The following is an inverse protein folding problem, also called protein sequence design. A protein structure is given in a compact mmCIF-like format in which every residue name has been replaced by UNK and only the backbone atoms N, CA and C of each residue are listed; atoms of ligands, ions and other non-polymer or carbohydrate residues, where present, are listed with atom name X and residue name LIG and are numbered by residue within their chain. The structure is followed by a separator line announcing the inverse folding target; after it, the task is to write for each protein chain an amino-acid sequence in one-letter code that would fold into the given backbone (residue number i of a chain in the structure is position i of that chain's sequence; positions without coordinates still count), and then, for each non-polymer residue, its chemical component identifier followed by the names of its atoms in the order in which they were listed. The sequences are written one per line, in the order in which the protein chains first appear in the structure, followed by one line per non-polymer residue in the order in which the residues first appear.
data_IF_654646460225
#
_entry.id   IF_654646460225
#
_cell.length_a   1.000
_cell.length_b   1.000
_cell.length_c   1.000
_cell.angle_alpha   90.00
_cell.angle_beta   90.00
_cell.angle_gamma   90.00
#
_symmetry.space_group_name_H-M   'P 1'
#
loop_
_entity.id
_entity.type
_entity.pdbx_description
1 polymer ?
#
# COMPACT_ATOMS: atom_id res chain seq x y z
N UNK A 1 -0.78 16.24 3.88
CA UNK A 1 -0.26 15.55 2.89
C UNK A 1 -0.06 16.17 1.97
N UNK A 2 -0.99 17.20 1.47
CA UNK A 2 -0.55 18.16 0.31
C UNK A 2 0.65 18.80 0.08
N UNK A 3 1.59 19.17 0.97
CA UNK A 3 2.74 19.42 0.80
C UNK A 3 3.46 18.58 0.26
N UNK A 4 3.35 17.29 0.16
CA UNK A 4 4.21 16.32 -0.27
C UNK A 4 3.97 16.11 -2.05
N UNK A 5 4.82 15.46 -2.40
CA UNK A 5 4.56 14.67 -3.75
C UNK A 5 5.41 13.01 -3.60
N UNK A 6 4.23 12.25 -4.09
CA UNK A 6 4.47 10.60 -3.49
C UNK A 6 4.86 10.50 -5.28
N UNK A 7 6.34 9.78 -5.34
CA UNK A 7 6.43 9.28 -6.60
C UNK A 7 5.71 7.08 -6.85
N UNK A 8 5.26 6.77 -7.46
CA UNK A 8 4.89 5.45 -7.15
C UNK A 8 5.31 5.14 -8.56
N UNK A 9 6.49 3.65 -7.98
CA UNK A 9 7.00 3.00 -8.22
C UNK A 9 6.51 1.38 -9.56
N UNK A 10 5.62 1.53 -10.41
CA UNK A 10 4.97 0.28 -10.77
C UNK A 10 3.56 1.10 -11.00
N UNK A 11 2.71 0.99 -11.70
CA UNK A 11 1.16 1.51 -12.07
C UNK A 11 0.81 0.54 -12.38
N UNK A 12 0.81 -0.70 -12.00
CA UNK A 12 -0.08 -1.64 -11.93
C UNK A 12 -1.55 -1.45 -11.50
N UNK A 13 -2.21 -2.74 -10.62
CA UNK A 13 -3.13 -2.83 -10.11
C UNK A 13 -3.06 -2.19 -8.60
N UNK A 14 -2.17 -2.25 -7.94
CA UNK A 14 -1.95 -1.21 -6.47
C UNK A 14 -1.67 0.15 -6.99
N UNK A 15 -0.53 0.32 -7.84
CA UNK A 15 -0.24 1.87 -7.93
C UNK A 15 -1.24 2.69 -9.00
N UNK A 16 -2.32 2.27 -9.87
CA UNK A 16 -2.87 2.86 -10.37
C UNK A 16 -4.32 3.68 -9.30
N UNK A 17 -4.74 2.11 -8.58
CA UNK A 17 -5.63 3.09 -7.41
C UNK A 17 -4.92 3.24 -6.53
N UNK A 18 -3.55 3.65 -6.04
CA UNK A 18 -2.97 4.24 -5.38
C UNK A 18 -3.36 5.86 -5.89
N UNK A 19 -2.83 6.21 -7.04
CA UNK A 19 -2.96 6.80 -7.99
C UNK A 19 -3.80 8.07 -7.29
N UNK A 20 -5.37 7.12 -8.04
CA UNK A 20 -6.09 7.65 -8.08
C UNK A 20 -6.90 8.27 -6.62
N UNK A 21 -6.78 7.78 -5.47
CA UNK A 21 -7.02 8.16 -4.19
C UNK A 21 -5.89 9.14 -3.91
N UNK A 22 -4.82 9.34 -4.40
CA UNK A 22 -4.10 10.75 -4.00
C UNK A 22 -4.30 11.55 -4.66
N UNK A 23 -4.46 11.73 -6.38
CA UNK A 23 -5.29 12.47 -6.99
C UNK A 23 -6.37 12.85 -6.68
N UNK A 24 -7.66 11.89 -5.94
CA UNK A 24 -8.75 12.79 -5.40
C UNK A 24 -8.55 13.97 -4.11
N UNK A 25 -7.30 13.50 -3.21
CA UNK A 25 -7.03 13.90 -2.04
C UNK A 25 -5.93 15.84 -2.89
N UNK A 26 -5.74 15.47 -4.24
CA UNK A 26 -5.29 16.73 -4.36
C UNK A 26 -4.07 16.81 -3.84
N UNK A 27 -3.18 15.22 -3.75
CA UNK A 27 -1.89 15.23 -3.99
C UNK A 27 -1.00 15.10 -4.85
N UNK A 28 0.06 15.80 -5.33
CA UNK A 28 1.11 15.47 -6.43
C UNK A 28 1.21 14.69 -6.64
N UNK A 29 1.44 13.69 -7.57
CA UNK A 29 2.31 12.12 -7.77
C UNK A 29 2.63 12.26 -9.14
N UNK A 30 4.36 11.55 -9.08
CA UNK A 30 5.08 11.45 -10.13
C UNK A 30 4.96 10.04 -10.34
N UNK A 31 4.20 9.34 -11.93
CA UNK A 31 4.54 7.91 -12.12
C UNK A 31 5.47 7.15 -12.76
N UNK A 32 6.23 6.27 -12.46
CA UNK A 32 7.36 5.42 -12.74
C UNK A 32 6.76 4.11 -13.66
N UNK A 33 6.63 3.85 -14.37
CA UNK A 33 6.82 2.48 -15.09
C UNK A 33 6.58 2.46 -16.83
N UNK A 34 8.10 2.22 -17.20
CA UNK A 34 8.86 2.10 -18.24
C UNK A 34 7.75 1.20 -18.83
N UNK A 35 7.35 -0.14 -18.64
CA UNK A 35 6.62 -0.95 -19.69
C UNK A 35 5.58 -0.48 -20.08
N UNK A 36 4.54 0.28 -19.28
CA UNK A 36 3.29 0.56 -19.32
C UNK A 36 3.97 1.88 -20.63
N UNK A 37 4.52 2.80 -20.80
CA UNK A 37 5.19 3.99 -21.45
C UNK A 37 5.58 3.13 -22.89
N UNK A 38 6.30 2.13 -22.49
CA UNK A 38 6.66 1.65 -23.63
C UNK A 38 5.66 1.09 -24.85
N UNK A 39 4.68 0.39 -24.11
CA UNK A 39 3.63 0.10 -24.82
C UNK A 39 2.08 1.50 -25.30
N UNK A 40 2.71 2.30 -24.87
CA UNK A 40 2.22 3.64 -25.02
C UNK A 40 0.49 3.86 -24.31
N UNK A 41 0.57 3.84 -23.36
CA UNK A 41 -0.59 4.61 -22.21
C UNK A 41 -0.04 5.68 -22.30
N UNK A 42 -1.81 6.48 -22.36
CA UNK A 42 -1.83 7.39 -22.36
C UNK A 42 -1.42 8.24 -20.96
N UNK A 43 -1.20 7.82 -19.61
CA UNK A 43 -0.65 8.44 -18.95
C UNK A 43 0.94 9.03 -18.47
N UNK A 44 1.33 10.20 -18.32
CA UNK A 44 2.82 10.33 -18.09
C UNK A 44 3.43 9.89 -17.06
N UNK A 45 4.31 9.23 -17.73
CA UNK A 45 5.30 8.35 -16.97
C UNK A 45 6.35 9.19 -16.71
N UNK A 46 7.56 9.11 -16.05
CA UNK A 46 8.99 9.62 -15.88
C UNK A 46 10.00 8.61 -15.40
N UNK A 47 11.06 8.57 -16.12
CA UNK A 47 12.21 8.12 -15.75
C UNK A 47 12.31 8.01 -14.03
N UNK A 48 13.03 6.79 -13.79
CA UNK A 48 13.14 6.84 -12.07
C UNK A 48 14.08 7.30 -11.05
N UNK A 49 14.71 7.96 -11.97
CA UNK A 49 15.37 8.96 -11.47
C UNK A 49 15.50 10.69 -11.16
N UNK A 50 14.21 10.98 -11.99
CA UNK A 50 13.50 11.91 -11.60
C UNK A 50 12.41 11.86 -10.47
N UNK A 51 11.89 10.77 -9.58
CA UNK A 51 10.80 10.25 -8.97
C UNK A 51 12.11 10.44 -7.67
N UNK A 52 13.27 9.88 -7.70
CA UNK A 52 13.99 9.79 -6.70
C UNK A 52 14.64 11.40 -6.16
N UNK A 53 14.68 12.40 -7.26
CA UNK A 53 14.96 13.59 -7.26
C UNK A 53 13.99 14.60 -6.26
N UNK A 54 12.78 14.53 -7.17
CA UNK A 54 11.41 15.31 -7.10
C UNK A 54 10.56 14.77 -5.63
N UNK A 55 10.40 13.25 -5.62
CA UNK A 55 9.36 12.43 -4.84
C UNK A 55 9.45 13.11 -2.93
N UNK A 56 9.16 13.16 -2.35
CA UNK A 56 9.09 13.09 -0.49
C UNK A 56 8.94 12.22 -0.04
N UNK A 57 7.86 11.11 -0.88
CA UNK A 57 7.70 9.62 -0.47
C UNK A 57 7.94 8.89 -1.95
N UNK A 58 8.41 7.94 -2.05
CA UNK A 58 9.02 7.11 -2.82
C UNK A 58 8.44 5.26 -2.15
N UNK A 59 7.26 4.84 -3.13
CA UNK A 59 6.46 3.75 -2.93
C UNK A 59 6.25 3.03 -3.99
N UNK A 60 7.21 1.25 -3.84
CA UNK A 60 7.32 0.28 -4.73
C UNK A 60 5.91 -0.65 -4.93
N UNK A 61 5.75 -0.79 -6.54
CA UNK A 61 4.37 -1.85 -6.31
C UNK A 61 4.74 -2.64 -7.46
N UNK A 62 6.49 -3.23 -8.17
CA UNK A 62 6.44 -3.49 -8.95
C UNK A 62 6.46 -5.30 -9.01
N UNK A 63 6.07 -6.28 -10.06
CA UNK A 63 6.72 -7.62 -9.76
C UNK A 63 8.59 -7.62 -9.40
N UNK A 64 9.05 -8.34 -8.78
CA UNK A 64 10.20 -8.95 -9.00
C UNK A 64 10.89 -9.52 -10.17
N UNK A 65 11.73 -8.99 -11.05
CA UNK A 65 12.11 -9.17 -12.46
C UNK A 65 13.53 -8.91 -12.16
N UNK A 66 14.11 -10.35 -12.33
CA UNK A 66 15.41 -10.35 -11.95
C UNK A 66 16.34 -9.87 -13.17
N UNK A 67 15.53 -10.25 -14.23
CA UNK A 67 16.71 -10.09 -15.45
C UNK A 67 15.89 -8.99 -16.36
N UNK A 68 16.09 -8.80 -17.70
CA UNK A 68 15.32 -7.91 -18.69
C UNK A 68 15.34 -6.40 -18.46
N UNK A 69 15.32 -5.26 -19.29
CA UNK A 69 14.81 -4.12 -19.67
C UNK A 69 14.40 -3.82 -18.28
N UNK A 70 13.50 -4.01 -17.76
CA UNK A 70 12.87 -4.07 -16.26
C UNK A 70 12.87 -5.24 -15.46
N UNK A 71 14.45 -5.14 -14.91
CA UNK A 71 14.91 -5.59 -13.63
C UNK A 71 14.58 -5.09 -12.33
N UNK A 72 14.18 -5.11 -11.37
CA UNK A 72 13.47 -4.70 -10.39
C UNK A 72 14.14 -5.02 -9.12
N UNK A 73 14.86 -6.68 -9.25
CA UNK A 73 15.76 -7.12 -8.19
C UNK A 73 16.77 -5.73 -8.11
N UNK A 74 16.62 -5.43 -7.07
CA UNK A 74 17.63 -4.04 -6.32
C UNK A 74 17.49 -3.26 -6.99
N UNK A 75 16.22 -2.73 -6.97
CA UNK A 75 16.02 -1.55 -7.99
C UNK A 75 16.50 -0.21 -7.00
N UNK A 76 16.26 -0.77 -5.51
CA UNK A 76 16.85 0.50 -4.95
C UNK A 76 18.17 -0.09 -3.79
N UNK A 77 19.34 0.49 -4.61
CA UNK A 77 20.72 0.06 -4.54
C UNK A 77 21.06 0.81 -3.46
N UNK A 78 22.43 0.45 -3.09
CA UNK A 78 22.87 1.53 -2.41
C UNK A 78 23.01 3.52 -3.31
N UNK A 79 23.42 3.27 -4.74
CA UNK A 79 22.96 4.11 -5.70
C UNK A 79 21.96 5.04 -5.41
N UNK A 80 20.73 4.04 -5.67
CA UNK A 80 19.78 4.55 -5.63
C UNK A 80 18.95 5.41 -4.01
N UNK A 81 19.24 4.70 -3.04
CA UNK A 81 19.62 4.74 -1.59
C UNK A 81 20.52 6.36 -1.02
N UNK A 82 21.75 6.74 -2.09
CA UNK A 82 22.41 7.64 -2.18
C UNK A 82 22.11 8.51 -2.29
N UNK A 83 21.44 8.68 -3.18
CA UNK A 83 20.91 9.64 -4.19
C UNK A 83 19.84 10.20 -3.47
N UNK A 84 18.76 9.73 -3.43
CA UNK A 84 17.43 10.09 -2.43
C UNK A 84 17.64 11.20 -1.36
N UNK A 85 16.96 12.37 -1.42
CA UNK A 85 17.08 13.25 -0.46
C UNK A 85 17.17 12.63 0.79
N UNK A 86 17.67 13.85 1.86
CA UNK A 86 17.24 13.31 3.30
C UNK A 86 15.80 13.72 3.67
N UNK A 87 15.10 13.29 4.52
CA UNK A 87 13.54 13.63 5.61
C UNK A 87 12.78 13.27 4.02
N UNK A 88 12.99 11.87 3.49
CA UNK A 88 12.20 10.98 2.90
C UNK A 88 11.80 10.06 2.99
N UNK A 89 10.64 9.42 2.49
CA UNK A 89 9.93 8.44 2.78
C UNK A 89 10.02 6.78 2.21
N UNK A 90 10.56 6.12 2.10
CA UNK A 90 10.52 4.99 1.68
C UNK A 90 9.66 4.01 1.93
N UNK A 91 8.62 3.38 0.99
CA UNK A 91 7.57 2.07 1.54
C UNK A 91 7.99 1.39 0.18
N UNK A 92 8.56 0.19 0.79
CA UNK A 92 8.00 -1.04 -0.12
C UNK A 92 7.30 -2.03 0.60
N UNK A 93 5.96 -2.53 0.16
CA UNK A 93 5.25 -3.80 0.27
C UNK A 93 4.57 -4.49 -0.86
N UNK A 94 5.69 -4.65 -1.81
CA UNK A 94 5.66 -5.43 -2.99
C UNK A 94 6.19 -6.53 -2.77
N UNK A 95 7.68 -6.56 -3.10
CA UNK A 95 8.18 -7.58 -2.77
C UNK A 95 9.95 -7.32 -2.65
N UNK A 96 10.15 -8.32 -1.40
CA UNK A 96 11.66 -8.16 -0.70
C UNK A 96 12.59 -7.47 -1.21
N UNK A 97 13.43 -8.52 -1.88
CA UNK A 97 14.24 -7.77 -3.39
C UNK A 97 14.13 -6.79 -3.87
N UNK A 98 13.29 -6.29 -4.09
CA UNK A 98 13.09 -4.85 -4.86
C UNK A 98 13.76 -3.55 -4.13
N UNK A 99 13.80 -3.73 -2.67
CA UNK A 99 15.19 -2.63 -2.11
C UNK A 99 15.89 -3.72 -1.38
N UNK A 100 17.49 -3.70 -1.95
CA UNK A 100 18.84 -4.44 -1.13
C UNK A 100 18.66 -3.91 0.24
N UNK A 101 18.38 -5.28 0.92
CA UNK A 101 17.80 -4.86 2.60
C UNK A 101 19.21 -4.36 3.15
N UNK A 102 20.07 -4.98 2.81
CA UNK A 102 21.41 -4.54 3.07
C UNK A 102 22.16 -3.23 3.02
N UNK A 103 21.84 -2.77 1.40
CA UNK A 103 22.27 -1.52 1.52
C UNK A 103 21.22 -0.39 2.58
N UNK A 104 19.93 -0.77 2.33
CA UNK A 104 19.25 0.00 2.84
C UNK A 104 19.64 0.24 4.43
N UNK A 105 20.05 -1.35 5.12
CA UNK A 105 20.40 -0.88 6.52
C UNK A 105 21.74 0.02 6.64
N UNK A 106 22.70 -0.54 5.88
CA UNK A 106 24.30 0.72 5.55
C UNK A 106 23.48 1.72 5.70
N UNK A 107 22.85 2.52 4.85
CA UNK A 107 22.18 3.88 4.67
C UNK A 107 22.12 4.50 6.01
N UNK A 108 21.16 3.25 6.38
CA UNK A 108 20.29 3.89 7.80
C UNK A 108 21.85 4.22 9.12
N UNK A 109 22.29 3.34 8.83
CA UNK A 109 23.88 3.08 9.91
C UNK A 109 24.29 3.97 9.75
N UNK A 110 24.64 4.62 8.41
CA UNK A 110 25.51 5.32 8.56
C UNK A 110 24.54 7.14 8.84
N UNK A 111 23.63 7.09 9.17
CA UNK A 111 22.70 8.38 9.33
C UNK A 111 21.75 8.54 8.42
N UNK A 112 21.86 8.15 7.31
CA UNK A 112 20.91 8.75 6.21
C UNK A 112 19.46 8.82 6.97
N UNK A 113 18.89 10.02 6.50
CA UNK A 113 17.81 10.72 7.19
C UNK A 113 16.29 10.35 6.56
N UNK A 114 15.97 8.70 6.63
CA UNK A 114 14.70 8.42 5.84
C UNK A 114 13.77 7.91 6.90
N UNK A 115 12.72 8.26 6.30
CA UNK A 115 11.50 7.16 6.95
C UNK A 115 11.31 6.14 6.07
N UNK A 116 11.10 4.93 6.71
CA UNK A 116 10.99 3.81 6.14
C UNK A 116 10.08 2.75 6.74
N UNK A 117 8.86 2.21 5.83
CA UNK A 117 7.79 1.24 5.68
C UNK A 117 8.08 0.07 4.99
N UNK A 118 8.19 -1.21 5.63
CA UNK A 118 8.38 -2.53 4.95
C UNK A 118 7.46 -3.35 5.16
N UNK A 119 6.68 -3.92 4.53
CA UNK A 119 6.02 -4.83 4.60
C UNK A 119 6.67 -6.42 4.53
N UNK A 120 7.46 -6.11 2.79
CA UNK A 120 8.15 -7.23 2.66
C UNK A 120 9.70 -7.34 3.16
N UNK A 121 10.25 -8.16 2.61
CA UNK A 121 11.63 -8.44 3.37
C UNK A 121 12.84 -9.29 2.21
N UNK A 122 13.61 -8.87 2.62
CA UNK A 122 14.61 -10.13 1.86
C UNK A 122 15.64 -10.40 2.61
N UNK A 123 16.03 -11.81 3.34
CA UNK A 123 14.98 -12.64 2.86
C UNK A 123 13.54 -12.96 3.92
N UNK A 124 12.41 -13.30 3.35
CA UNK A 124 11.52 -13.78 4.89
C UNK A 124 11.39 -15.45 4.02
N UNK A 125 11.21 -15.88 5.33
CA UNK A 125 10.69 -15.51 6.52
C UNK A 125 11.57 -14.90 7.57
N UNK A 126 12.99 -14.91 7.02
CA UNK A 126 14.25 -14.79 8.11
C UNK A 126 14.53 -13.57 7.74
N UNK A 127 13.68 -12.17 7.99
CA UNK A 127 14.25 -10.72 8.18
C UNK A 127 15.17 -10.82 9.05
N UNK A 128 15.99 -9.40 8.50
CA UNK A 128 16.85 -8.47 9.39
C UNK A 128 16.55 -7.91 10.58
N UNK A 129 16.60 -8.45 11.72
CA UNK A 129 16.70 -7.77 13.29
C UNK A 129 17.56 -6.35 12.59
N UNK A 130 18.38 -6.34 12.89
CA UNK A 130 19.06 -4.71 12.57
C UNK A 130 18.52 -3.94 11.76
N UNK A 131 17.71 -4.35 10.88
CA UNK A 131 17.08 -3.41 10.03
C UNK A 131 15.52 -2.71 10.31
N UNK A 132 14.51 -4.43 11.46
CA UNK A 132 13.82 -3.72 11.61
C UNK A 132 13.95 -2.94 12.79
N UNK A 133 14.35 -2.98 13.57
CA UNK A 133 15.27 -2.17 14.57
C UNK A 133 14.80 -0.68 13.87
N UNK A 134 15.35 -0.34 13.09
CA UNK A 134 15.55 0.94 11.85
C UNK A 134 14.68 1.59 11.31
N UNK A 135 13.80 0.71 10.75
CA UNK A 135 12.32 1.37 9.95
C UNK A 135 11.17 1.64 10.83
N UNK A 136 10.43 2.87 10.81
CA UNK A 136 9.26 3.27 11.11
C UNK A 136 8.42 2.55 11.31
N UNK A 137 7.84 1.64 10.06
CA UNK A 137 7.34 0.76 10.44
C UNK A 137 7.66 -1.06 9.57
N UNK A 138 7.43 -1.82 10.30
CA UNK A 138 7.38 -3.04 9.73
C UNK A 138 6.99 -4.18 10.17
N UNK A 139 6.06 -4.50 8.82
CA UNK A 139 4.78 -5.74 8.97
C UNK A 139 5.24 -6.96 7.95
N UNK A 140 4.98 -7.86 8.77
CA UNK A 140 4.89 -9.84 8.07
C UNK A 140 4.40 -9.52 6.79
N UNK A 141 4.30 -9.28 6.48
CA UNK A 141 3.84 -9.15 4.48
C UNK A 141 2.31 -9.49 4.52
N UNK A 142 1.61 -8.39 4.67
CA UNK A 142 -0.04 -8.38 5.34
C UNK A 142 -0.37 -7.29 4.74
N UNK A 143 -0.02 -6.14 3.82
CA UNK A 143 -0.51 -5.25 3.24
C UNK A 143 -1.91 -5.77 2.44
N UNK A 144 -1.84 -6.29 1.65
CA UNK A 144 -2.77 -7.63 1.23
C UNK A 144 -4.00 -8.09 2.02
N UNK A 145 -3.71 -8.54 3.17
CA UNK A 145 -4.72 -9.30 3.89
C UNK A 145 -6.18 -8.81 4.05
N UNK A 146 -6.82 -8.31 3.78
CA UNK A 146 -7.94 -7.74 3.50
C UNK A 146 -9.22 -9.12 4.01
N UNK A 147 -10.44 -9.12 4.45
CA UNK A 147 -11.48 -9.99 4.14
C UNK A 147 -11.74 -9.79 3.08
N UNK A 148 -12.22 -8.80 2.50
CA UNK A 148 -12.66 -8.51 1.43
C UNK A 148 -11.61 -8.79 0.26
N UNK A 149 -9.93 -8.68 0.00
CA UNK A 149 -9.81 -8.81 -0.31
C UNK A 149 -9.12 -10.87 -0.87
N UNK A 150 -9.09 -11.23 0.48
CA UNK A 150 -9.32 -12.72 0.55
C UNK A 150 -10.55 -13.03 -0.31
N UNK A 151 -11.93 -12.80 -0.24
CA UNK A 151 -12.90 -12.68 -1.07
C UNK A 151 -13.22 -12.77 -2.20
N UNK A 152 -12.53 -11.34 -2.91
CA UNK A 152 -12.23 -11.13 -3.94
C UNK A 152 -11.72 -11.86 -4.66
N UNK A 153 -10.63 -12.55 -4.22
CA UNK A 153 -9.89 -13.66 -5.58
C UNK A 153 -10.92 -14.80 -5.50
N UNK A 154 -11.39 -15.41 -4.68
CA UNK A 154 -12.53 -16.47 -5.12
C UNK A 154 -13.44 -15.52 -6.18
N UNK A 155 -14.41 -14.82 -5.46
CA UNK A 155 -15.46 -13.85 -6.58
C UNK A 155 -15.02 -13.64 -7.87
N UNK A 156 -13.98 -13.14 -8.20
CA UNK A 156 -13.24 -13.37 -9.44
C UNK A 156 -12.94 -14.37 -10.23
N UNK A 157 -12.57 -15.34 -9.78
CA UNK A 157 -12.38 -16.07 -10.61
C UNK A 157 -13.90 -16.84 -11.14
N UNK A 158 -14.49 -17.08 -9.77
CA UNK A 158 -16.35 -17.61 -9.71
C UNK A 158 -16.70 -16.20 -11.22
N UNK A 159 -16.54 -15.28 -11.23
CA UNK A 159 -17.15 -14.42 -12.15
C UNK A 159 -16.90 -14.70 -13.54
N UNK A 160 -15.19 -15.21 -13.44
CA UNK A 160 -14.96 -15.69 -14.86
C UNK A 160 -15.20 -17.05 -15.55
N UNK A 161 -14.79 -17.83 -14.70
CA UNK A 161 -15.76 -19.08 -14.63
C UNK A 161 -16.99 -19.28 -15.36
N UNK A 162 -18.17 -18.80 -14.65
CA UNK A 162 -19.25 -18.76 -15.33
C UNK A 162 -19.58 -17.65 -16.42
N UNK A 163 -19.01 -16.29 -17.08
CA UNK A 163 -18.95 -16.47 -18.36
C UNK A 163 -18.08 -17.32 -19.05
N UNK A 164 -17.03 -18.33 -18.58
CA UNK A 164 -16.62 -19.00 -19.27
C UNK A 164 -17.62 -20.04 -20.20
N UNK A 165 -18.22 -21.05 -18.98
CA UNK A 165 -20.07 -21.73 -18.97
C UNK A 165 -20.69 -21.44 -20.26
N UNK A 166 -20.63 -19.54 -20.61
CA UNK A 166 -21.64 -19.11 -21.30
C UNK A 166 -22.75 -18.52 -20.24
N UNK A 167 -22.67 -18.61 -18.75
CA UNK A 167 -23.92 -18.06 -17.55
C UNK A 167 -23.11 -17.41 -16.78
N UNK A 168 -23.01 -16.13 -17.46
CA UNK A 168 -22.45 -15.13 -16.92
C UNK A 168 -23.23 -14.70 -15.23
N UNK A 169 -22.79 -14.67 -13.95
CA UNK A 169 -22.76 -14.49 -12.73
C UNK A 169 -22.52 -13.43 -12.38
N UNK A 170 -22.84 -12.70 -11.57
CA UNK A 170 -21.76 -11.58 -10.46
C UNK A 170 -22.73 -11.98 -9.05
N UNK A 171 -21.52 -11.44 -7.95
CA UNK A 171 -22.01 -11.95 -6.59
C UNK A 171 -21.29 -10.35 -6.27
N UNK A 172 -22.08 -9.82 -5.25
CA UNK A 172 -21.91 -8.77 -3.95
C UNK A 172 -20.85 -9.16 -2.71
N UNK A 173 -19.97 -9.20 -2.97
CA UNK A 173 -18.70 -9.14 -1.57
C UNK A 173 -19.49 -8.92 -0.43
N UNK A 174 -20.40 -8.11 -0.35
CA UNK A 174 -21.12 -7.76 0.90
C UNK A 174 -22.12 -9.08 1.63
N UNK A 175 -22.56 -9.48 0.40
CA UNK A 175 -23.41 -10.59 0.60
C UNK A 175 -22.74 -11.86 1.39
N UNK A 176 -21.64 -11.88 1.11
CA UNK A 176 -20.03 -13.15 1.53
C UNK A 176 -19.36 -12.98 2.49
N UNK A 177 -19.55 -11.78 3.28
CA UNK A 177 -18.73 -11.74 4.29
C UNK A 177 -19.72 -10.93 5.86
N UNK A 178 -19.01 -11.50 6.87
CA UNK A 178 -19.83 -11.02 7.70
C UNK A 178 -19.82 -10.14 8.07
N UNK A 179 -20.50 -8.92 8.78
CA UNK A 179 -20.75 -7.46 9.37
C UNK A 179 -19.57 -6.94 10.21
N UNK A 180 -19.12 -5.52 9.59
CA UNK A 180 -18.01 -5.25 10.42
C UNK A 180 -18.32 -5.09 11.96
N UNK A 181 -17.07 -4.66 12.54
CA UNK A 181 -17.62 -4.26 14.29
C UNK A 181 -18.32 -2.80 14.00
N UNK A 182 -17.62 -2.09 13.17
CA UNK A 182 -18.18 -0.91 13.03
C UNK A 182 -18.45 -0.87 11.47
N UNK A 183 -19.78 -0.34 11.31
CA UNK A 183 -20.44 -0.59 9.67
C UNK A 183 -20.79 0.63 9.59
N UNK A 184 -21.44 1.91 10.45
CA UNK A 184 -21.59 3.53 10.15
C UNK A 184 -20.66 3.89 11.53
N UNK A 185 -20.77 5.45 10.67
CA UNK A 185 -20.61 6.41 11.64
C UNK A 185 -20.86 7.82 10.98
N UNK A 186 -21.45 8.85 11.92
CA UNK A 186 -22.06 10.48 11.63
C UNK A 186 -20.56 10.42 11.23
N UNK A 187 -20.32 11.83 10.59
CA UNK A 187 -19.26 12.95 10.36
C UNK A 187 -20.26 14.03 9.87
N UNK A 188 -19.35 14.90 11.19
CA UNK A 188 -20.40 16.53 11.00
C UNK A 188 -19.36 17.75 10.83
N UNK A 189 -19.55 18.14 9.28
CA UNK A 189 -18.83 19.19 9.00
C UNK A 189 -17.79 18.69 7.92
N UNK A 190 -16.75 19.76 7.57
CA UNK A 190 -16.07 19.19 6.44
C UNK A 190 -15.07 18.35 6.59
N UNK A 191 -14.52 17.36 6.11
CA UNK A 191 -13.89 16.30 6.23
C UNK A 191 -12.15 17.46 5.93
N UNK A 192 -11.25 16.84 7.09
CA UNK A 192 -10.10 17.80 6.91
C UNK A 192 -8.83 16.57 7.33
N UNK A 193 -7.66 16.75 7.11
CA UNK A 193 -6.93 15.82 7.03
C UNK A 193 -6.57 14.97 8.54
N UNK A 194 -6.56 15.38 9.60
CA UNK A 194 -7.10 14.91 10.90
C UNK A 194 -8.42 14.47 11.27
N UNK A 195 -9.71 14.49 10.78
CA UNK A 195 -11.02 13.84 9.99
C UNK A 195 -10.58 12.95 9.80
N UNK A 196 -9.88 12.85 8.23
CA UNK A 196 -9.54 11.36 7.43
C UNK A 196 -8.68 10.72 8.37
N UNK A 197 -7.26 10.79 8.60
CA UNK A 197 -6.80 9.89 10.05
C UNK A 197 -7.46 9.29 10.68
N UNK A 198 -8.07 10.02 11.19
CA UNK A 198 -9.34 9.32 12.67
C UNK A 198 -10.43 8.09 11.79
N UNK A 199 -11.26 8.37 10.71
CA UNK A 199 -11.68 7.85 9.82
C UNK A 199 -10.77 6.52 9.29
N UNK A 200 -9.55 6.63 8.87
CA UNK A 200 -8.68 5.58 8.12
C UNK A 200 -8.45 4.69 8.93
N UNK A 201 -8.06 5.17 10.96
CA UNK A 201 -7.41 4.25 11.78
C UNK A 201 -8.37 3.42 12.06
N UNK A 202 -9.45 4.08 12.30
CA UNK A 202 -10.92 3.32 13.01
C UNK A 202 -11.13 1.97 12.12
N UNK A 203 -10.91 2.11 10.76
CA UNK A 203 -10.56 0.60 9.86
C UNK A 203 -9.57 -0.22 9.98
N UNK A 204 -8.18 0.56 9.86
CA UNK A 204 -7.02 -0.04 10.29
C UNK A 204 -5.90 0.71 10.80
N UNK A 205 -5.65 0.87 11.55
CA UNK A 205 -4.06 1.32 12.03
C UNK A 205 -2.92 0.37 11.58
N UNK A 206 -2.17 0.74 10.89
CA UNK A 206 -1.07 -0.08 10.54
C UNK A 206 0.24 -0.30 11.58
N UNK A 207 0.09 0.45 12.77
CA UNK A 207 0.62 -0.09 14.33
C UNK A 207 0.71 -1.29 15.00
N UNK A 208 -0.76 -2.05 14.83
CA UNK A 208 -1.59 -2.87 15.22
C UNK A 208 -1.00 -4.57 14.43
N UNK A 209 -0.10 -4.14 13.58
CA UNK A 209 0.41 -5.34 12.66
C UNK A 209 2.40 -5.12 13.33
N UNK A 210 2.61 -3.75 12.98
CA UNK A 210 3.87 -3.70 13.38
C UNK A 210 4.34 -3.82 14.90
N UNK A 211 3.66 -3.55 16.05
CA UNK A 211 4.08 -4.18 17.67
C UNK A 211 4.10 -5.60 17.69
N UNK A 212 3.16 -6.38 17.11
CA UNK A 212 3.24 -7.71 17.20
C UNK A 212 4.42 -8.52 16.62
N UNK A 213 4.65 -7.84 15.11
CA UNK A 213 6.53 -8.46 14.52
C UNK A 213 7.42 -7.53 15.66
N UNK A 214 7.45 -7.02 15.77
CA UNK A 214 8.39 -6.50 16.79
C UNK A 214 8.30 -7.14 18.24
N UNK A 215 7.57 -7.53 18.71
CA UNK A 215 7.61 -8.86 19.65
C UNK A 215 8.66 -9.50 19.72
N UNK A 216 8.44 -10.64 18.33
CA UNK A 216 8.60 -11.85 17.99
C UNK A 216 9.75 -12.05 16.98
N UNK A 217 9.71 -10.88 16.40
CA UNK A 217 10.55 -11.07 15.61
C UNK A 217 12.19 -11.34 16.04
N UNK A 218 12.51 -12.80 15.83
CA UNK A 218 13.99 -13.51 15.73
C UNK A 218 13.75 -14.50 16.28
N UNK A 219 12.24 -15.32 16.60
CA UNK A 219 11.53 -16.33 16.92
C UNK A 219 11.29 -17.17 15.86
N UNK A 220 11.84 -18.38 15.64
CA UNK A 220 11.83 -19.22 14.57
C UNK A 220 9.97 -19.52 14.18
N UNK A 221 9.82 -19.23 13.08
CA UNK A 221 8.50 -19.44 12.49
C UNK A 221 7.55 -18.47 12.92
N UNK A 222 7.72 -17.30 13.79
CA UNK A 222 6.37 -16.52 14.41
C UNK A 222 6.40 -15.54 13.37
N UNK A 223 7.03 -15.01 12.03
CA UNK A 223 6.70 -14.30 10.74
C UNK A 223 5.80 -15.10 10.02
N UNK A 224 5.85 -16.65 9.96
CA UNK A 224 4.46 -16.89 9.75
C UNK A 224 3.57 -17.43 10.08
N UNK A 225 4.13 -17.21 11.89
CA UNK A 225 2.69 -17.86 12.30
C UNK A 225 1.78 -16.42 12.58
N UNK A 226 2.19 -15.00 12.24
CA UNK A 226 1.30 -14.26 12.70
C UNK A 226 0.75 -13.74 11.15
N UNK A 227 1.11 -14.52 10.08
CA UNK A 227 0.57 -14.36 8.66
C UNK A 227 -0.16 -15.67 8.83
N UNK A 228 -0.71 -16.64 9.39
CA UNK A 228 -1.41 -17.87 9.25
C UNK A 228 -2.82 -17.30 10.33
N UNK A 229 -2.48 -16.93 11.33
CA UNK A 229 -3.54 -16.65 12.38
C UNK A 229 -3.71 -14.47 12.01
N UNK A 230 -3.30 -14.04 10.94
CA UNK A 230 -4.11 -12.84 11.13
C UNK A 230 -5.16 -12.73 11.44
N UNK A 231 -5.26 -11.15 12.20
CA UNK A 231 -6.77 -11.20 13.06
C UNK A 231 -7.48 -10.19 11.38
N UNK A 232 -8.71 -10.27 11.83
CA UNK A 232 -9.65 -10.04 11.12
C UNK A 232 -9.26 -8.41 10.42
N UNK A 233 -9.38 -8.11 9.26
CA UNK A 233 -8.93 -6.52 8.77
C UNK A 233 -9.76 -5.94 7.40
N UNK A 234 -10.70 -5.07 7.68
CA UNK A 234 -11.78 -4.76 6.86
C UNK A 234 -10.80 -3.79 5.54
N UNK A 235 -11.39 -3.34 4.64
CA UNK A 235 -11.42 -1.92 3.68
C UNK A 235 -12.28 -1.31 4.03
N UNK A 236 -11.56 0.16 3.94
CA UNK A 236 -12.94 1.34 4.00
C UNK A 236 -14.30 1.17 3.48
N UNK A 237 -14.19 0.57 2.09
CA UNK A 237 -15.72 0.24 1.88
C UNK A 237 -16.95 -0.64 2.63
N UNK A 238 -16.06 -1.30 3.66
CA UNK A 238 -17.34 -1.77 4.95
C UNK A 238 -18.18 -0.72 5.81
N UNK A 239 -17.06 0.79 5.95
CA UNK A 239 -17.52 1.51 6.50
C UNK A 239 -18.44 2.74 5.98
N UNK A 240 -19.72 2.94 6.51
CA UNK A 240 -20.68 3.93 6.05
C UNK A 240 -20.50 5.00 6.58
N UNK A 241 -20.26 6.36 5.97
CA UNK A 241 -19.64 7.57 6.82
C UNK A 241 -20.79 8.23 6.39
N UNK A 242 -21.71 8.89 7.10
CA UNK A 242 -22.88 9.76 7.26
C UNK A 242 -22.38 11.07 7.63
N UNK A 243 -22.58 11.94 5.98
CA UNK A 243 -22.13 13.01 5.85
C UNK A 243 -22.94 14.24 6.12
N UNK A 244 -22.90 15.29 6.78
CA UNK A 244 -24.19 16.14 6.06
C UNK A 244 -23.27 17.92 5.61
N UNK A 245 -22.05 17.20 4.74
CA UNK A 245 -21.36 18.05 3.88
C UNK A 245 -20.87 17.26 2.55
N UNK A 246 -21.79 17.82 1.30
CA UNK A 246 -21.85 16.58 0.19
C UNK A 246 -20.32 16.53 -0.61
N UNK A 247 -19.30 17.83 -0.25
CA UNK A 247 -18.07 17.52 -0.95
C UNK A 247 -17.11 16.64 -0.22
N UNK A 248 -17.36 16.27 1.07
CA UNK A 248 -16.62 15.77 1.99
C UNK A 248 -17.60 13.97 1.63
N UNK A 249 -18.58 14.09 1.20
CA UNK A 249 -19.16 12.79 1.02
C UNK A 249 -18.48 12.16 -0.20
N UNK A 250 -18.63 13.20 -1.37
CA UNK A 250 -17.73 12.81 -2.35
C UNK A 250 -16.70 12.33 -2.80
N UNK A 251 -15.77 12.83 -1.59
CA UNK A 251 -14.34 13.06 -1.63
C UNK A 251 -14.13 11.62 -0.55
N UNK A 252 -14.57 11.44 0.42
CA UNK A 252 -14.58 10.24 0.96
C UNK A 252 -15.35 8.98 -0.03
N UNK A 253 -16.16 9.13 -1.04
CA UNK A 253 -16.26 8.30 -1.89
C UNK A 253 -15.27 7.43 -2.90
N UNK A 254 -14.36 8.74 -3.01
CA UNK A 254 -13.50 8.80 -3.95
C UNK A 254 -12.32 8.18 -4.09
N UNK A 255 -12.09 7.94 -2.28
CA UNK A 255 -11.27 7.36 -1.36
C UNK A 255 -11.25 6.02 -1.39
N UNK A 256 -13.06 5.65 -1.30
CA UNK A 256 -13.27 4.10 -1.08
C UNK A 256 -14.12 3.58 -0.05
N UNK A 257 -14.86 5.04 0.55
CA UNK A 257 -15.36 4.60 2.25
C UNK A 257 -17.31 4.62 1.28
N UNK A 258 -17.53 3.87 1.81
CA UNK A 258 -19.19 4.01 1.84
C UNK A 258 -19.59 5.16 2.19
N UNK A 259 -20.44 5.84 1.54
CA UNK A 259 -21.13 7.70 2.11
C UNK A 259 -22.43 7.00 2.34
N UNK A 260 -23.13 8.08 2.85
CA UNK A 260 -24.70 8.25 2.77
C UNK A 260 -24.58 9.89 3.13
N UNK A 261 -25.22 11.24 2.18
CA UNK A 261 -25.56 12.16 2.56
C UNK A 261 -27.06 12.21 3.49
N UNK A 262 -26.85 13.16 4.69
CA UNK A 262 -27.57 13.51 5.29
C UNK A 262 -28.76 14.49 5.08
#
# INVERSE_FOLDING_TARGET
LLDKTVGIIGVGNVGSRLNARLQALGVRTLLCDPPRADRGDNERFWPLEKLVREADVLTFHTPLNKNGPYQSLHMADDELLAALPDGRILINACRGAVVDNTALLRALEKGKKLSVVLDVWEPEPELSLPLLARVDIGTPHIAGYTLEGKARGTTQVFEAFSQYLGQPQSVELANLLPQPEFSQLRLNGELDEGKLKRLMHLVYDVRRDDAPLRRVAGQSGEFDRLRKHYQERREWSSLCVQCDDAASAELLQKLGFSTQLL
#
